data_IF_928547162474
#
_entry.id   IF_928547162474
#
_cell.length_a   1.000
_cell.length_b   1.000
_cell.length_c   1.000
_cell.angle_alpha   90.00
_cell.angle_beta   90.00
_cell.angle_gamma   90.00
#
_symmetry.space_group_name_H-M   'P 1'
#
loop_
_entity.id
_entity.type
_entity.pdbx_description
1 polymer ?
#
# COMPACT_ATOMS: atom_id res chain seq x y z
N UNK A 1 44.36 -40.72 -55.88
CA UNK A 1 46.05 -40.85 -55.16
C UNK A 1 46.03 -39.80 -53.87
N UNK A 2 45.78 -40.38 -52.19
CA UNK A 2 46.62 -40.58 -51.56
C UNK A 2 47.28 -39.25 -51.45
N UNK A 3 48.51 -38.60 -50.25
CA UNK A 3 47.93 -38.44 -48.93
C UNK A 3 48.70 -37.47 -48.19
N UNK A 4 48.45 -37.24 -46.94
CA UNK A 4 49.31 -36.76 -45.77
C UNK A 4 49.18 -35.26 -45.73
N UNK A 5 48.57 -34.63 -44.40
CA UNK A 5 48.55 -35.06 -43.30
C UNK A 5 49.75 -33.86 -42.55
N UNK A 6 49.33 -33.50 -41.76
CA UNK A 6 50.23 -32.64 -40.26
C UNK A 6 50.02 -31.07 -40.19
N UNK A 7 49.83 -30.50 -39.23
CA UNK A 7 49.93 -30.29 -37.63
C UNK A 7 50.21 -29.49 -37.13
N UNK A 8 49.30 -29.19 -36.07
CA UNK A 8 49.76 -27.80 -35.43
C UNK A 8 49.44 -26.37 -35.44
N UNK A 9 49.37 -25.38 -34.55
CA UNK A 9 48.79 -25.27 -33.14
C UNK A 9 48.90 -24.19 -32.57
N UNK A 10 47.88 -23.01 -31.60
CA UNK A 10 47.91 -22.38 -31.25
C UNK A 10 47.35 -20.47 -31.32
N UNK A 11 46.91 -20.27 -31.13
CA UNK A 11 45.99 -19.99 -29.95
C UNK A 11 44.66 -19.58 -30.20
N UNK A 12 43.74 -20.19 -29.05
CA UNK A 12 42.64 -19.68 -28.47
C UNK A 12 43.01 -18.59 -27.69
N UNK A 13 42.17 -17.87 -28.32
CA UNK A 13 42.01 -16.27 -27.34
C UNK A 13 40.30 -16.13 -26.85
N UNK A 14 40.31 -17.00 -25.40
CA UNK A 14 38.89 -16.78 -24.47
C UNK A 14 38.86 -15.54 -24.11
N UNK A 15 38.07 -14.78 -24.94
CA UNK A 15 37.42 -13.67 -23.95
C UNK A 15 35.74 -13.83 -22.97
N UNK A 16 36.16 -14.37 -22.03
CA UNK A 16 35.27 -14.57 -20.92
C UNK A 16 34.00 -13.05 -21.15
N UNK A 17 33.03 -13.32 -21.11
CA UNK A 17 32.25 -12.08 -21.49
C UNK A 17 31.71 -12.25 -19.83
N UNK A 18 32.27 -10.96 -19.36
CA UNK A 18 31.98 -10.95 -17.68
C UNK A 18 30.27 -10.37 -18.01
N UNK A 19 29.37 -11.51 -16.90
CA UNK A 19 28.89 -10.94 -16.25
C UNK A 19 28.23 -9.81 -15.96
N UNK A 20 27.37 -8.49 -16.93
CA UNK A 20 27.06 -7.54 -16.54
C UNK A 20 25.51 -7.99 -15.24
N UNK A 21 25.99 -8.25 -14.49
CA UNK A 21 24.99 -8.00 -13.02
C UNK A 21 23.42 -6.66 -13.37
N UNK A 22 22.10 -7.35 -13.58
CA UNK A 22 21.56 -6.46 -13.34
C UNK A 22 21.06 -6.22 -12.32
N UNK A 23 21.25 -5.20 -11.24
CA UNK A 23 20.99 -4.43 -10.11
C UNK A 23 19.71 -4.56 -9.76
N UNK A 24 18.97 -4.79 -8.48
CA UNK A 24 17.64 -5.17 -8.83
C UNK A 24 17.01 -3.40 -8.18
N UNK A 25 15.47 -3.60 -8.43
CA UNK A 25 14.76 -2.26 -8.62
C UNK A 25 13.71 -2.86 -6.96
N UNK A 26 14.72 -2.40 -6.10
CA UNK A 26 13.92 -2.46 -4.58
C UNK A 26 13.85 -0.82 -4.15
N UNK A 27 13.07 -0.70 -3.82
CA UNK A 27 12.35 1.16 -3.73
C UNK A 27 13.17 1.49 -2.46
N UNK A 28 14.26 3.21 -2.31
CA UNK A 28 13.62 3.79 -1.15
C UNK A 28 13.36 5.24 -1.18
N UNK A 29 12.54 5.24 -0.45
CA UNK A 29 12.30 5.72 0.80
C UNK A 29 13.03 6.88 1.33
N UNK A 30 12.49 8.11 1.89
CA UNK A 30 13.30 8.84 2.72
C UNK A 30 14.71 9.22 2.76
N UNK A 31 15.55 10.19 1.70
CA UNK A 31 16.23 10.82 2.21
C UNK A 31 16.38 11.97 3.12
N UNK A 32 16.86 11.70 4.56
CA UNK A 32 17.54 12.45 5.51
C UNK A 32 18.97 12.24 5.74
N UNK A 33 18.89 13.46 5.36
CA UNK A 33 21.09 13.83 5.70
C UNK A 33 21.29 14.21 7.12
N UNK A 34 22.16 14.23 7.68
CA UNK A 34 22.54 14.37 8.72
C UNK A 34 22.56 16.29 9.20
N UNK A 35 22.65 16.55 9.69
CA UNK A 35 22.64 18.06 9.85
C UNK A 35 24.20 18.54 10.41
N UNK A 36 25.02 19.25 10.21
CA UNK A 36 26.49 19.20 10.74
C UNK A 36 26.23 20.47 11.89
N UNK A 37 27.28 19.88 12.81
CA UNK A 37 27.85 20.90 13.92
C UNK A 37 28.34 21.99 13.80
N UNK A 38 28.46 23.16 14.27
CA UNK A 38 28.93 24.45 14.05
C UNK A 38 28.50 25.62 14.93
N UNK A 39 29.40 25.78 15.89
CA UNK A 39 29.56 27.05 16.16
C UNK A 39 29.12 28.02 17.07
N UNK A 40 29.07 28.46 18.55
CA UNK A 40 28.70 29.69 19.22
C UNK A 40 29.07 30.88 18.07
N UNK A 41 28.78 32.06 18.43
CA UNK A 41 29.39 32.70 19.90
C UNK A 41 27.83 33.54 20.28
N UNK A 42 27.69 34.46 21.78
CA UNK A 42 29.18 35.11 22.43
C UNK A 42 28.44 36.15 22.96
N UNK A 43 28.08 36.10 24.35
CA UNK A 43 27.77 36.88 25.22
C UNK A 43 26.78 38.31 25.16
N UNK A 44 25.74 38.41 25.82
CA UNK A 44 25.44 39.79 26.81
C UNK A 44 24.94 39.56 28.33
N UNK A 45 25.64 39.67 29.25
CA UNK A 45 25.08 39.95 30.82
C UNK A 45 23.93 41.29 30.48
N UNK A 46 23.37 41.32 31.62
CA UNK A 46 22.73 42.30 32.53
C UNK A 46 22.04 41.35 33.76
N UNK A 47 23.06 41.57 35.13
CA UNK A 47 22.58 41.40 35.92
C UNK A 47 21.37 42.05 36.43
N UNK A 48 20.76 41.63 37.58
CA UNK A 48 19.99 42.35 39.05
C UNK A 48 19.15 41.30 39.85
N UNK A 49 19.53 40.84 41.24
CA UNK A 49 19.06 41.17 42.32
C UNK A 49 17.62 40.83 42.01
N UNK A 50 17.22 39.80 43.14
CA UNK A 50 16.46 40.06 44.68
C UNK A 50 14.84 39.16 44.57
N UNK A 51 15.15 38.07 45.49
CA UNK A 51 13.88 37.51 46.52
C UNK A 51 12.90 36.71 45.73
N UNK A 52 12.15 35.88 46.46
CA UNK A 52 12.83 35.08 47.47
C UNK A 52 12.04 33.57 47.19
N UNK A 53 12.86 33.03 48.18
CA UNK A 53 12.56 31.33 48.33
C UNK A 53 10.86 30.94 48.79
N UNK A 54 9.83 30.74 48.03
CA UNK A 54 8.65 30.55 48.24
C UNK A 54 8.18 28.59 47.87
N UNK A 55 7.91 27.90 48.69
CA UNK A 55 8.00 26.32 48.89
C UNK A 55 7.08 26.34 47.99
N UNK A 56 7.14 24.96 47.58
CA UNK A 56 6.59 24.01 46.58
C UNK A 56 5.21 23.86 46.78
N UNK A 57 4.15 24.48 46.69
CA UNK A 57 2.64 24.40 46.43
C UNK A 57 2.63 23.37 45.24
N UNK A 58 2.49 21.97 45.61
CA UNK A 58 2.01 21.36 44.68
C UNK A 58 0.93 21.48 43.69
N UNK A 59 1.08 22.32 42.07
CA UNK A 59 0.11 22.30 41.01
C UNK A 59 -0.89 21.40 41.43
N UNK A 60 -1.82 21.47 41.14
CA UNK A 60 -3.54 20.92 41.06
C UNK A 60 -2.99 20.23 40.24
N UNK A 61 -3.57 18.93 40.20
CA UNK A 61 -3.42 18.01 39.17
C UNK A 61 -4.51 18.72 38.18
N UNK A 62 -3.95 18.69 37.10
CA UNK A 62 -5.44 18.89 35.40
C UNK A 62 -6.37 17.55 35.55
N UNK A 63 -7.54 18.45 35.32
CA UNK A 63 -8.54 17.45 35.44
C UNK A 63 -8.42 16.39 34.36
N UNK A 64 -8.68 15.20 34.52
CA UNK A 64 -8.42 13.92 33.72
C UNK A 64 -9.09 14.57 32.64
N UNK A 65 -8.55 15.00 31.15
CA UNK A 65 -9.19 14.52 30.16
C UNK A 65 -9.94 13.53 29.94
N UNK A 66 -11.06 13.08 29.78
CA UNK A 66 -11.69 11.97 29.66
C UNK A 66 -10.99 11.02 28.36
N UNK A 67 -10.78 10.09 28.85
CA UNK A 67 -10.22 9.52 27.69
C UNK A 67 -11.33 9.21 26.53
N UNK A 68 -11.03 9.28 25.46
CA UNK A 68 -11.71 9.66 24.18
C UNK A 68 -11.98 8.02 23.85
N UNK A 69 -13.01 7.41 24.15
CA UNK A 69 -13.18 6.04 23.05
C UNK A 69 -12.59 6.13 22.09
N UNK A 70 -12.24 5.20 21.82
CA UNK A 70 -10.76 4.78 20.37
C UNK A 70 -12.42 4.89 19.08
N UNK A 71 -12.12 5.73 18.48
CA UNK A 71 -13.63 5.88 17.41
C UNK A 71 -14.09 4.61 17.36
N UNK A 72 -15.11 4.18 17.68
CA UNK A 72 -15.85 3.02 16.97
C UNK A 72 -16.23 3.37 15.50
N UNK A 73 -15.08 2.82 14.72
CA UNK A 73 -15.28 2.29 13.28
C UNK A 73 -16.00 1.31 13.24
N UNK A 74 -16.89 1.11 11.74
CA UNK A 74 -17.54 0.36 10.84
C UNK A 74 -17.70 0.11 9.84
N UNK A 75 -16.77 -0.95 9.85
CA UNK A 75 -16.07 -1.63 8.47
C UNK A 75 -17.68 -2.62 7.23
N UNK A 76 -17.32 -2.43 6.16
CA UNK A 76 -18.21 -3.35 5.57
C UNK A 76 -18.67 -5.08 6.27
N UNK A 77 -17.19 -5.07 6.87
CA UNK A 77 -17.99 -6.66 7.71
C UNK A 77 -18.29 -6.62 9.28
N UNK A 78 -19.15 -5.01 9.22
CA UNK A 78 -19.78 -5.15 11.29
C UNK A 78 -21.16 -5.33 10.20
N UNK A 79 -21.69 -6.06 12.02
CA UNK A 79 -22.71 -6.92 11.78
C UNK A 79 -24.24 -5.81 11.18
N UNK A 80 -24.07 -4.71 11.25
CA UNK A 80 -25.20 -3.87 10.93
C UNK A 80 -24.83 -3.62 9.51
N UNK A 81 -24.23 -3.72 8.79
CA UNK A 81 -23.97 -3.67 7.30
C UNK A 81 -23.69 -4.95 6.28
N UNK A 82 -22.92 -5.67 7.05
CA UNK A 82 -22.62 -6.75 6.40
C UNK A 82 -24.06 -7.42 5.44
N UNK A 83 -25.35 -7.51 6.30
CA UNK A 83 -26.57 -7.97 5.71
C UNK A 83 -26.93 -6.73 4.34
N UNK A 84 -26.59 -5.69 4.71
CA UNK A 84 -26.81 -4.57 3.12
C UNK A 84 -26.35 -5.01 2.51
N UNK A 85 -24.56 -5.02 2.64
CA UNK A 85 -23.74 -5.66 1.53
C UNK A 85 -24.38 -6.67 0.65
N UNK A 86 -24.53 -8.11 1.63
CA UNK A 86 -25.20 -9.01 0.49
C UNK A 86 -26.40 -9.40 0.19
N UNK A 87 -27.58 -8.04 0.48
CA UNK A 87 -28.48 -7.88 -0.46
C UNK A 87 -27.90 -7.12 -1.78
N UNK A 88 -27.46 -5.85 -1.62
CA UNK A 88 -26.66 -4.93 -2.58
C UNK A 88 -26.36 -6.25 -3.55
N UNK A 89 -24.90 -7.05 -3.21
CA UNK A 89 -24.01 -8.24 -4.23
C UNK A 89 -25.09 -9.26 -4.69
N UNK A 90 -26.54 -9.56 -4.44
CA UNK A 90 -27.34 -10.35 -4.50
C UNK A 90 -28.23 -9.55 -5.53
N UNK A 91 -28.53 -8.38 -5.71
CA UNK A 91 -28.92 -7.35 -6.19
C UNK A 91 -28.43 -6.82 -7.67
N UNK A 92 -27.19 -7.73 -7.61
CA UNK A 92 -26.47 -6.86 -9.03
C UNK A 92 -26.59 -7.78 -10.07
N UNK A 93 -26.80 -7.10 -11.04
CA UNK A 93 -27.33 -7.84 -12.76
C UNK A 93 -26.35 -8.53 -12.58
N UNK A 94 -27.28 -10.06 -13.11
CA UNK A 94 -26.36 -10.92 -14.26
C UNK A 94 -25.20 -10.47 -15.29
N UNK A 95 -24.25 -11.30 -14.68
CA UNK A 95 -22.80 -10.77 -16.12
C UNK A 95 -23.29 -11.17 -16.92
N UNK A 96 -23.91 -10.64 -18.01
CA UNK A 96 -23.83 -11.11 -19.77
C UNK A 96 -22.55 -11.38 -20.27
N UNK A 97 -22.53 -11.45 -21.79
CA UNK A 97 -21.07 -11.40 -22.15
C UNK A 97 -20.64 -9.94 -21.88
N UNK A 98 -19.14 -10.05 -21.29
CA UNK A 98 -18.07 -9.22 -21.32
C UNK A 98 -17.70 -8.78 -22.53
N UNK A 99 -17.73 -8.75 -23.83
CA UNK A 99 -16.91 -8.32 -24.64
C UNK A 99 -16.39 -6.69 -24.82
N UNK A 100 -17.01 -6.01 -23.98
CA UNK A 100 -16.49 -4.70 -24.16
C UNK A 100 -15.47 -4.34 -23.01
N UNK A 101 -15.78 -5.22 -21.41
CA UNK A 101 -14.60 -5.57 -21.09
C UNK A 101 -13.33 -6.39 -21.51
N UNK A 102 -13.21 -7.12 -21.84
CA UNK A 102 -12.37 -7.93 -22.76
C UNK A 102 -11.75 -7.07 -23.60
N UNK A 103 -11.84 -6.35 -24.39
CA UNK A 103 -11.74 -5.37 -25.49
C UNK A 103 -11.03 -4.03 -24.67
N UNK A 104 -11.02 -3.85 -23.59
CA UNK A 104 -10.80 -2.40 -22.73
C UNK A 104 -9.45 -2.82 -22.16
N UNK A 105 -9.74 -4.37 -21.55
CA UNK A 105 -8.22 -5.58 -20.82
C UNK A 105 -7.21 -5.79 -22.32
N UNK A 106 -7.60 -6.03 -23.20
CA UNK A 106 -6.54 -6.16 -24.20
C UNK A 106 -6.00 -4.69 -24.65
N UNK A 107 -6.84 -3.80 -24.48
CA UNK A 107 -6.28 -2.39 -25.31
C UNK A 107 -4.97 -2.30 -23.95
N UNK A 108 -5.36 -2.27 -22.55
CA UNK A 108 -4.78 -2.54 -21.59
C UNK A 108 -3.05 -3.07 -21.37
N UNK A 109 -3.42 -3.97 -21.86
CA UNK A 109 -2.29 -5.18 -22.00
C UNK A 109 -1.41 -4.96 -22.95
N UNK A 110 -1.92 -4.72 -23.75
CA UNK A 110 -1.17 -4.07 -25.64
C UNK A 110 -0.10 -2.76 -25.26
N UNK A 111 -1.02 -1.31 -24.03
CA UNK A 111 0.15 -0.99 -24.02
C UNK A 111 0.91 -1.37 -22.87
N UNK A 112 0.56 -2.23 -22.22
CA UNK A 112 1.65 -2.41 -20.83
C UNK A 112 2.55 -3.07 -21.19
N UNK A 113 2.14 -4.29 -22.56
CA UNK A 113 3.42 -5.14 -22.87
C UNK A 113 4.99 -4.29 -23.56
N UNK A 114 4.45 -3.17 -24.00
CA UNK A 114 5.46 -2.49 -24.12
C UNK A 114 6.84 -1.79 -23.21
N UNK A 115 6.10 -1.98 -21.85
CA UNK A 115 7.39 -1.65 -20.59
C UNK A 115 8.65 -3.07 -20.96
N UNK A 116 9.22 -1.94 -20.64
CA UNK A 116 10.84 -2.15 -20.82
C UNK A 116 11.01 -2.65 -19.96
N UNK A 117 10.50 -2.89 -18.50
CA UNK A 117 11.17 -3.65 -17.57
C UNK A 117 10.44 -5.13 -17.20
N UNK A 118 11.52 -6.18 -17.70
CA UNK A 118 11.25 -7.81 -17.74
C UNK A 118 11.38 -8.30 -16.29
N UNK A 119 10.40 -9.27 -15.85
CA UNK A 119 10.31 -9.76 -15.12
C UNK A 119 10.80 -11.36 -15.38
N UNK A 120 11.30 -12.33 -14.41
CA UNK A 120 10.94 -13.14 -14.91
C UNK A 120 10.32 -13.89 -13.93
N UNK A 121 8.92 -14.83 -14.36
CA UNK A 121 8.07 -15.53 -13.73
C UNK A 121 7.25 -16.97 -14.63
N UNK A 122 7.26 -18.02 -14.22
CA UNK A 122 7.43 -19.11 -14.58
C UNK A 122 7.78 -19.89 -15.48
N UNK A 123 8.87 -19.20 -15.41
CA UNK A 123 10.19 -19.57 -16.44
C UNK A 123 10.38 -19.04 -17.74
N UNK A 124 9.43 -18.01 -17.38
CA UNK A 124 9.69 -16.46 -18.92
C UNK A 124 9.72 -15.58 -18.48
N UNK A 125 10.10 -14.85 -19.73
CA UNK A 125 10.04 -13.02 -19.40
C UNK A 125 9.21 -12.08 -19.45
N UNK A 126 8.32 -11.41 -19.00
CA UNK A 126 7.62 -11.06 -18.74
C UNK A 126 7.63 -9.36 -18.77
N UNK A 127 6.87 -8.51 -19.39
CA UNK A 127 6.78 -7.18 -18.70
C UNK A 127 6.23 -6.83 -17.58
N UNK A 128 6.80 -5.97 -16.67
CA UNK A 128 6.76 -6.28 -15.28
C UNK A 128 5.38 -5.79 -15.02
N UNK A 129 4.49 -4.33 -15.72
CA UNK A 129 3.61 -4.09 -15.86
C UNK A 129 2.39 -4.66 -16.39
N UNK A 130 2.59 -4.96 -17.40
CA UNK A 130 1.43 -6.36 -17.94
C UNK A 130 1.10 -7.58 -16.88
N UNK A 131 2.33 -8.31 -16.11
CA UNK A 131 2.17 -9.22 -14.88
C UNK A 131 1.61 -8.75 -13.68
N UNK A 132 1.79 -7.16 -13.34
CA UNK A 132 1.05 -7.00 -12.16
C UNK A 132 -0.51 -6.69 -12.58
N UNK A 133 -1.10 -5.94 -13.62
CA UNK A 133 -2.18 -5.89 -14.03
C UNK A 133 -2.72 -7.18 -14.00
N UNK A 134 -2.31 -8.36 -14.48
CA UNK A 134 -2.72 -9.63 -14.60
C UNK A 134 -2.41 -10.06 -13.47
N UNK A 135 -2.03 -10.18 -12.16
CA UNK A 135 -2.29 -10.39 -10.95
C UNK A 135 -3.38 -10.18 -9.88
N UNK A 136 -3.40 -8.59 -10.26
CA UNK A 136 -4.40 -7.50 -9.54
C UNK A 136 -5.89 -8.04 -9.71
N UNK A 137 -5.69 -8.71 -11.73
CA UNK A 137 -7.30 -8.75 -11.86
C UNK A 137 -7.95 -10.21 -10.85
N UNK A 138 -6.32 -11.21 -11.21
CA UNK A 138 -7.07 -12.44 -10.80
C UNK A 138 -7.02 -12.16 -9.07
N UNK A 139 -6.51 -11.39 -8.54
CA UNK A 139 -7.23 -11.60 -6.74
C UNK A 139 -8.60 -10.85 -6.95
N UNK A 140 -8.73 -9.70 -7.61
CA UNK A 140 -10.13 -9.01 -7.84
C UNK A 140 -11.10 -9.82 -8.01
N UNK A 141 -11.07 -11.20 -8.99
CA UNK A 141 -12.14 -12.23 -9.21
C UNK A 141 -11.87 -12.84 -8.37
N UNK A 142 -11.13 -13.15 -7.42
CA UNK A 142 -11.19 -14.11 -6.16
C UNK A 142 -11.62 -13.83 -5.10
N UNK A 143 -11.49 -12.13 -4.73
CA UNK A 143 -12.55 -11.38 -3.34
C UNK A 143 -13.61 -11.11 -4.02
N UNK A 144 -13.83 -10.93 -5.03
CA UNK A 144 -15.44 -10.12 -5.84
C UNK A 144 -15.41 -10.62 -6.80
N UNK A 145 -15.99 -12.03 -7.36
CA UNK A 145 -16.36 -12.77 -8.54
C UNK A 145 -17.47 -11.74 -9.23
N UNK A 146 -18.34 -11.48 -8.62
CA UNK A 146 -19.68 -10.74 -8.89
C UNK A 146 -19.19 -8.74 -9.52
N UNK A 147 -17.98 -8.87 -9.27
CA UNK A 147 -17.56 -7.53 -9.55
C UNK A 147 -17.93 -6.34 -10.78
N UNK A 148 -18.09 -5.41 -10.76
CA UNK A 148 -18.73 -4.49 -11.84
C UNK A 148 -17.29 -4.21 -12.72
N UNK A 149 -17.45 -4.12 -14.04
CA UNK A 149 -16.42 -4.17 -15.24
C UNK A 149 -15.56 -2.96 -14.66
N UNK A 150 -15.71 -2.14 -14.34
CA UNK A 150 -14.78 -0.60 -14.01
C UNK A 150 -13.92 -1.17 -13.01
N UNK A 151 -14.63 -2.23 -12.03
CA UNK A 151 -13.01 -2.50 -11.18
C UNK A 151 -12.28 -3.36 -11.75
N UNK A 152 -12.61 -4.68 -12.78
CA UNK A 152 -11.48 -5.37 -13.43
C UNK A 152 -10.86 -4.36 -14.18
N UNK A 153 -11.17 -3.10 -15.07
CA UNK A 153 -10.54 -1.80 -15.56
C UNK A 153 -9.69 -1.28 -14.56
N UNK A 154 -10.00 -0.97 -13.47
CA UNK A 154 -9.28 -0.74 -12.30
C UNK A 154 -7.69 -1.24 -11.95
N UNK A 155 -7.99 -2.71 -11.83
CA UNK A 155 -7.07 -3.45 -11.06
C UNK A 155 -6.14 -4.02 -12.37
N UNK A 156 -6.54 -3.87 -13.81
CA UNK A 156 -5.98 -3.90 -14.56
C UNK A 156 -5.11 -2.77 -15.15
N UNK A 157 -5.79 -1.93 -15.13
CA UNK A 157 -5.43 -0.54 -15.64
C UNK A 157 -4.36 0.86 -14.10
N UNK A 158 -4.19 0.32 -13.26
CA UNK A 158 -3.98 0.58 -11.90
C UNK A 158 -2.23 0.91 -12.40
N UNK A 159 -1.27 0.70 -12.74
CA UNK A 159 -0.21 1.07 -13.41
C UNK A 159 0.18 1.38 -14.78
N UNK A 160 -1.21 1.50 -15.57
CA UNK A 160 -0.82 1.86 -16.45
C UNK A 160 -0.01 2.72 -17.55
N UNK A 161 0.85 1.95 -18.42
CA UNK A 161 2.07 2.73 -18.96
C UNK A 161 2.91 3.65 -18.24
N UNK A 162 3.03 3.55 -16.81
CA UNK A 162 3.40 4.07 -15.61
C UNK A 162 4.62 4.04 -16.02
N UNK A 163 5.47 3.16 -17.02
CA UNK A 163 7.06 2.93 -17.58
C UNK A 163 7.74 4.76 -18.27
N UNK A 164 6.37 5.25 -18.88
CA UNK A 164 6.89 6.39 -19.47
C UNK A 164 6.89 7.50 -18.52
N UNK A 165 6.74 7.53 -16.99
CA UNK A 165 6.90 8.89 -16.03
C UNK A 165 7.85 8.90 -15.45
N UNK A 166 8.93 7.99 -17.05
CA UNK A 166 10.77 9.05 -16.84
C UNK A 166 10.83 10.67 -17.24
N UNK A 167 8.99 10.83 -17.84
CA UNK A 167 9.13 11.93 -18.40
C UNK A 167 8.60 12.91 -17.19
N UNK A 168 7.94 12.14 -16.48
CA UNK A 168 7.43 13.51 -15.28
C UNK A 168 8.87 12.96 -14.16
N UNK A 169 9.81 13.79 -14.17
CA UNK A 169 11.01 13.63 -13.49
C UNK A 169 10.73 14.23 -12.14
N UNK A 170 10.90 13.46 -11.00
CA UNK A 170 11.25 13.86 -9.59
C UNK A 170 11.68 15.46 -9.52
N UNK A 171 12.81 15.86 -10.01
CA UNK A 171 13.48 16.61 -9.99
C UNK A 171 13.09 18.00 -10.52
N UNK A 172 12.12 17.84 -11.41
CA UNK A 172 11.48 18.95 -12.22
C UNK A 172 10.44 19.71 -11.13
N UNK A 173 10.44 19.09 -9.88
CA UNK A 173 9.35 19.89 -9.37
C UNK A 173 10.52 20.34 -7.67
N UNK A 174 9.81 20.87 -6.66
CA UNK A 174 10.58 21.41 -5.89
C UNK A 174 10.88 20.48 -4.66
N UNK A 175 12.28 20.53 -4.20
CA UNK A 175 12.32 19.01 -2.95
C UNK A 175 11.74 19.55 -1.51
N UNK A 176 10.83 20.19 -1.45
CA UNK A 176 9.66 20.13 -0.17
C UNK A 176 8.38 19.64 -0.42
N UNK A 177 7.95 19.07 0.32
CA UNK A 177 6.56 18.46 0.31
C UNK A 177 5.79 18.71 -0.09
N UNK A 178 5.06 20.02 -1.10
CA UNK A 178 4.13 20.74 -1.86
C UNK A 178 5.00 20.15 -3.19
N UNK A 179 6.15 20.13 -3.65
CA UNK A 179 6.61 19.76 -4.90
C UNK A 179 6.36 18.33 -4.73
N UNK A 180 6.67 17.34 -3.96
CA UNK A 180 6.29 16.08 -3.71
C UNK A 180 4.52 15.48 -3.82
N UNK A 181 4.11 16.41 -3.45
CA UNK A 181 2.56 16.25 -3.62
C UNK A 181 1.82 16.66 -5.00
N UNK A 182 2.88 17.43 -5.55
CA UNK A 182 2.63 18.24 -7.13
C UNK A 182 3.34 17.30 -7.85
N UNK A 183 4.20 16.27 -7.77
CA UNK A 183 4.65 15.53 -8.48
C UNK A 183 3.74 13.98 -8.60
N UNK A 184 3.16 13.81 -7.47
CA UNK A 184 2.41 12.61 -6.97
C UNK A 184 0.70 12.82 -7.89
N UNK A 185 0.25 14.06 -7.80
CA UNK A 185 -0.85 14.66 -8.28
C UNK A 185 -0.86 14.54 -9.60
N UNK A 186 0.30 15.34 -10.33
CA UNK A 186 0.79 14.79 -11.82
C UNK A 186 0.97 13.33 -12.36
N UNK A 187 1.46 12.41 -11.89
CA UNK A 187 1.17 11.56 -12.23
C UNK A 187 0.50 10.49 -12.02
N UNK A 188 -0.40 10.94 -10.89
CA UNK A 188 -2.06 10.33 -11.07
C UNK A 188 -2.53 11.12 -12.23
N UNK A 189 -2.86 12.01 -12.52
CA UNK A 189 -3.56 12.47 -13.58
C UNK A 189 -3.31 11.87 -14.86
N UNK A 190 -2.04 11.89 -15.31
CA UNK A 190 -1.09 10.93 -16.22
C UNK A 190 -1.97 9.76 -16.31
N UNK A 191 -2.03 8.99 -15.24
CA UNK A 191 -2.65 7.55 -14.86
C UNK A 191 -3.94 7.83 -15.33
N UNK A 192 -5.13 8.08 -14.64
CA UNK A 192 -6.42 8.72 -15.26
C UNK A 192 -6.31 9.45 -16.42
N UNK A 193 -5.38 10.17 -17.09
CA UNK A 193 -5.76 10.19 -18.27
C UNK A 193 -5.72 9.19 -19.37
N UNK A 194 -4.68 8.36 -19.22
CA UNK A 194 -4.30 7.12 -19.96
C UNK A 194 -5.28 6.24 -19.84
N UNK A 195 -6.08 5.88 -18.72
CA UNK A 195 -6.87 4.67 -18.66
C UNK A 195 -7.90 5.28 -19.27
N UNK A 196 -8.76 6.71 -19.30
CA UNK A 196 -9.94 7.34 -19.70
C UNK A 196 -9.80 7.53 -21.00
N UNK A 197 -8.54 7.36 -21.27
CA UNK A 197 -8.86 6.64 -22.76
C UNK A 197 -9.10 5.95 -23.57
N UNK A 198 -8.58 5.18 -22.93
CA UNK A 198 -8.51 3.55 -23.28
C UNK A 198 -9.83 2.87 -22.84
N UNK A 199 -10.78 3.24 -22.19
CA UNK A 199 -12.27 3.02 -21.49
C UNK A 199 -12.74 3.76 -22.49
N UNK A 200 -13.22 4.94 -23.41
CA UNK A 200 -13.88 5.40 -24.34
C UNK A 200 -13.72 5.00 -25.63
N UNK A 201 -11.94 3.97 -26.21
CA UNK A 201 -11.96 3.67 -27.01
C UNK A 201 -12.65 2.10 -26.84
N UNK A 202 -12.70 1.61 -25.41
CA UNK A 202 -13.66 0.39 -25.58
C UNK A 202 -14.88 0.79 -25.82
N UNK A 203 -15.66 1.69 -25.60
CA UNK A 203 -16.68 2.55 -25.67
C UNK A 203 -17.50 2.52 -23.88
N UNK A 204 -16.77 2.86 -23.20
CA UNK A 204 -17.43 3.00 -21.66
C UNK A 204 -18.72 4.49 -21.79
N UNK A 205 -19.45 4.35 -20.98
CA UNK A 205 -20.20 5.05 -20.69
C UNK A 205 -19.16 6.51 -20.32
N UNK A 206 -19.58 7.61 -20.19
CA UNK A 206 -18.89 8.92 -19.24
C UNK A 206 -18.83 8.90 -18.21
N UNK A 207 -19.90 8.21 -17.69
CA UNK A 207 -20.22 7.95 -16.30
C UNK A 207 -19.32 6.87 -15.45
N UNK A 208 -18.81 5.75 -16.36
CA UNK A 208 -18.08 4.76 -15.94
C UNK A 208 -16.12 5.36 -16.08
N UNK A 209 -16.19 6.52 -17.27
CA UNK A 209 -14.92 6.95 -17.53
C UNK A 209 -15.00 8.05 -16.44
N UNK A 210 -15.58 8.20 -15.60
CA UNK A 210 -15.56 9.72 -14.61
C UNK A 210 -15.49 8.55 -13.30
N UNK A 211 -15.73 7.83 -13.07
CA UNK A 211 -15.76 6.71 -12.15
C UNK A 211 -14.23 6.52 -12.18
N UNK A 212 -13.64 6.06 -13.26
CA UNK A 212 -12.15 5.02 -13.28
C UNK A 212 -11.20 6.53 -13.10
N UNK A 213 -11.76 7.63 -13.78
CA UNK A 213 -10.71 8.65 -12.99
C UNK A 213 -10.51 9.20 -11.69
N UNK A 214 -11.57 9.44 -11.19
CA UNK A 214 -12.01 9.81 -9.58
C UNK A 214 -11.23 8.14 -8.92
N UNK A 215 -11.79 6.93 -9.41
CA UNK A 215 -10.29 5.95 -8.17
C UNK A 215 -8.89 6.28 -8.81
N UNK A 216 -8.54 6.68 -9.81
CA UNK A 216 -7.26 7.19 -10.24
C UNK A 216 -6.66 7.97 -9.61
N UNK A 217 -7.43 8.77 -9.39
CA UNK A 217 -6.94 10.61 -8.44
C UNK A 217 -7.21 10.38 -7.20
N UNK A 218 -7.59 9.05 -6.73
CA UNK A 218 -8.35 9.39 -5.49
C UNK A 218 -9.58 10.37 -5.24
N UNK A 219 -10.36 10.82 -5.61
CA UNK A 219 -11.25 11.81 -5.21
C UNK A 219 -12.61 11.48 -5.44
N UNK A 220 -13.24 12.14 -4.45
CA UNK A 220 -14.68 12.27 -4.20
C UNK A 220 -15.11 10.45 -4.01
N UNK A 221 -13.80 9.41 -3.32
CA UNK A 221 -13.99 8.36 -2.64
C UNK A 221 -14.20 8.11 -1.24
N UNK A 222 -15.32 7.39 -1.37
CA UNK A 222 -16.13 6.73 0.25
C UNK A 222 -14.68 6.21 0.97
N UNK A 223 -14.52 6.42 2.24
CA UNK A 223 -13.29 5.62 3.13
C UNK A 223 -14.03 4.29 3.36
N UNK A 224 -13.68 3.16 2.82
CA UNK A 224 -14.24 1.71 3.81
C UNK A 224 -13.73 1.49 4.96
N UNK A 225 -12.54 2.36 5.76
CA UNK A 225 -12.24 2.17 7.15
C UNK A 225 -13.27 2.33 7.84
N UNK A 226 -14.49 3.69 7.94
CA UNK A 226 -15.03 3.90 8.77
C UNK A 226 -16.82 4.34 7.90
N UNK A 227 -17.58 3.31 7.65
CA UNK A 227 -19.11 3.22 7.23
C UNK A 227 -19.82 4.40 7.60
N UNK A 228 -20.10 4.65 8.73
CA UNK A 228 -20.57 5.31 9.25
C UNK A 228 -20.52 6.84 8.95
N UNK A 229 -19.54 7.25 8.50
CA UNK A 229 -19.31 8.68 7.95
C UNK A 229 -20.63 9.38 6.90
N UNK A 230 -20.98 7.87 6.23
CA UNK A 230 -21.72 7.88 5.13
C UNK A 230 -23.46 7.43 5.11
N UNK A 231 -24.32 8.04 4.98
CA UNK A 231 -25.68 7.54 5.04
C UNK A 231 -26.19 6.19 4.03
N UNK A 232 -25.38 5.36 4.31
CA UNK A 232 -25.73 4.20 3.60
C UNK A 232 -27.16 3.35 3.65
N UNK A 233 -27.88 4.26 4.32
CA UNK A 233 -29.68 3.70 4.68
C UNK A 233 -29.76 4.75 4.88
N UNK A 234 -30.55 5.65 3.51
CA UNK A 234 -31.10 6.59 2.81
C UNK A 234 -32.75 7.10 3.47
N UNK A 235 -33.05 8.06 3.10
CA UNK A 235 -34.40 8.61 3.09
C UNK A 235 -35.88 7.55 3.11
N UNK A 236 -35.99 7.19 4.07
CA UNK A 236 -37.74 5.99 4.53
C UNK A 236 -36.57 4.70 4.66
N UNK A 237 -35.64 4.43 5.00
CA UNK A 237 -34.88 3.05 5.12
C UNK A 237 -34.40 2.62 3.66
N UNK A 238 -34.15 2.84 2.58
CA UNK A 238 -34.15 2.71 1.51
C UNK A 238 -32.37 2.42 1.35
N UNK A 239 -32.06 1.27 0.84
CA UNK A 239 -30.12 1.15 0.51
C UNK A 239 -29.16 1.56 0.22
N UNK A 240 -28.64 2.93 -0.07
CA UNK A 240 -27.88 3.11 -1.36
C UNK A 240 -26.86 2.12 -1.83
N UNK A 241 -27.13 1.53 -2.25
CA UNK A 241 -26.40 0.50 -3.26
C UNK A 241 -25.51 1.26 -3.93
N UNK A 242 -25.31 2.01 -4.56
CA UNK A 242 -24.60 2.81 -5.55
C UNK A 242 -23.42 2.99 -4.70
N UNK A 243 -23.32 3.98 -3.45
CA UNK A 243 -22.55 4.00 -2.61
C UNK A 243 -21.83 2.54 -1.61
N UNK A 244 -22.50 2.03 -1.38
CA UNK A 244 -22.00 0.40 -0.29
C UNK A 244 -21.12 -0.02 -1.76
N UNK A 245 -21.89 0.16 -3.33
CA UNK A 245 -20.48 -0.29 -4.19
C UNK A 245 -19.52 0.19 -4.34
N UNK A 246 -19.58 1.21 -4.60
CA UNK A 246 -18.41 2.34 -4.52
C UNK A 246 -17.08 2.11 -3.16
N UNK A 247 -17.73 1.80 -2.09
CA UNK A 247 -17.23 1.22 -0.57
C UNK A 247 -16.57 -0.36 -1.02
N UNK A 248 -17.26 -0.96 -1.28
CA UNK A 248 -17.02 -2.40 -1.51
C UNK A 248 -15.94 -2.71 -2.59
N UNK A 249 -15.79 -1.70 -3.98
CA UNK A 249 -15.22 -1.09 -4.85
C UNK A 249 -12.84 -1.62 -4.20
N UNK A 250 -13.81 0.10 -3.45
CA UNK A 250 -12.22 0.86 -3.06
C UNK A 250 -11.67 -0.27 -1.84
N UNK A 251 -12.51 -1.13 -1.17
CA UNK A 251 -12.41 -1.86 -0.19
C UNK A 251 -11.47 -3.20 -0.82
N UNK A 252 -12.33 -3.91 -1.57
CA UNK A 252 -11.74 -4.73 -2.99
C UNK A 252 -10.20 -4.55 -3.52
N UNK A 253 -10.17 -3.40 -4.19
CA UNK A 253 -8.74 -3.11 -4.90
C UNK A 253 -7.72 -2.73 -3.95
N UNK A 254 -7.99 -2.18 -2.26
CA UNK A 254 -6.92 -2.63 -1.54
C UNK A 254 -6.37 -3.73 -0.92
N UNK A 255 -7.52 -4.61 -1.02
CA UNK A 255 -6.93 -5.99 -0.87
C UNK A 255 -6.63 -6.88 -1.65
N UNK A 256 -6.82 -6.54 -2.64
CA UNK A 256 -6.23 -7.72 -3.79
C UNK A 256 -4.20 -6.79 -3.96
N UNK A 257 -4.83 -5.39 -3.24
CA UNK A 257 -3.25 -4.56 -3.31
C UNK A 257 -2.09 -5.07 -3.03
N UNK A 258 -2.99 -5.42 -1.34
CA UNK A 258 -2.32 -6.21 -0.08
C UNK A 258 -1.89 -7.79 -0.49
N UNK A 259 -2.50 -8.49 -1.00
CA UNK A 259 -2.39 -9.67 -1.66
C UNK A 259 -1.68 -10.22 -2.57
N UNK A 260 -1.13 -9.65 -3.61
CA UNK A 260 -0.58 -8.78 -4.57
C UNK A 260 0.75 -9.01 -3.60
N UNK A 261 1.30 -8.08 -2.99
CA UNK A 261 2.13 -7.51 -2.31
C UNK A 261 2.71 -8.94 -1.13
N UNK A 262 2.27 -9.57 -0.78
CA UNK A 262 2.64 -10.59 -0.01
C UNK A 262 2.37 -12.04 -0.70
N UNK A 263 1.89 -11.90 -1.93
CA UNK A 263 2.19 -12.96 -2.16
C UNK A 263 3.48 -12.77 -3.64
N UNK A 264 3.34 -11.85 -4.13
CA UNK A 264 4.90 -11.32 -5.34
C UNK A 264 6.00 -10.85 -5.00
N UNK A 265 5.73 -9.92 -3.60
CA UNK A 265 6.67 -8.94 -3.37
C UNK A 265 6.91 -9.78 -1.75
N UNK A 266 6.89 -9.75 -1.23
CA UNK A 266 7.22 -10.20 0.38
C UNK A 266 8.25 -11.30 0.27
N UNK A 267 7.99 -12.08 -0.30
CA UNK A 267 8.74 -13.73 -0.23
C UNK A 267 10.44 -12.99 -0.72
N UNK A 268 10.28 -12.01 -1.84
CA UNK A 268 12.10 -11.64 -2.14
C UNK A 268 12.38 -10.60 -1.08
N UNK A 269 11.57 -9.79 -0.51
CA UNK A 269 12.19 -8.79 1.13
C UNK A 269 12.35 -9.80 1.81
N UNK A 270 11.40 -10.47 2.44
CA UNK A 270 11.84 -11.50 3.43
C UNK A 270 13.55 -12.16 3.20
N UNK A 271 13.59 -11.95 2.13
CA UNK A 271 15.12 -12.46 1.91
C UNK A 271 15.95 -11.55 1.96
N UNK A 272 16.10 -10.35 0.96
CA UNK A 272 16.80 -9.31 1.21
C UNK A 272 17.12 -8.24 2.39
N UNK A 273 16.01 -8.20 2.92
CA UNK A 273 15.96 -7.00 3.79
C UNK A 273 15.77 -7.41 5.58
N UNK A 274 15.99 -6.73 6.35
CA UNK A 274 16.30 -7.35 7.88
C UNK A 274 14.68 -6.71 8.25
N UNK A 275 14.57 -8.05 9.51
CA UNK A 275 13.11 -7.86 9.80
C UNK A 275 12.46 -6.64 9.95
N UNK A 276 12.81 -5.74 10.61
CA UNK A 276 12.10 -4.78 11.16
C UNK A 276 11.76 -4.13 9.85
N UNK A 277 12.56 -3.94 8.86
CA UNK A 277 12.17 -2.94 7.87
C UNK A 277 11.09 -3.77 6.80
N UNK A 278 10.75 -5.24 7.06
CA UNK A 278 10.11 -5.77 6.50
C UNK A 278 8.57 -6.19 7.59
N UNK A 279 8.69 -6.05 8.52
CA UNK A 279 7.61 -6.20 9.35
C UNK A 279 6.87 -4.60 9.50
N UNK A 280 7.24 -3.67 9.32
CA UNK A 280 7.27 -2.09 9.27
C UNK A 280 6.63 -1.93 7.57
N UNK A 281 7.14 -2.71 6.95
CA UNK A 281 6.27 -3.07 5.28
C UNK A 281 5.10 -3.67 5.02
N UNK A 282 5.06 -4.67 5.99
CA UNK A 282 3.73 -5.67 5.89
C UNK A 282 2.90 -4.88 6.62
N UNK A 283 3.27 -4.37 8.02
CA UNK A 283 2.25 -3.46 8.75
C UNK A 283 1.90 -2.25 7.59
N UNK A 284 2.27 -1.60 7.44
CA UNK A 284 2.05 -0.53 6.39
C UNK A 284 0.57 -0.93 5.27
N UNK A 285 0.83 -2.81 4.71
CA UNK A 285 0.30 -3.12 3.55
C UNK A 285 -0.86 -3.64 4.21
N UNK A 286 -0.53 -3.87 5.42
CA UNK A 286 -2.18 -4.77 6.27
C UNK A 286 -2.65 -3.48 6.64
N UNK A 287 -2.68 -2.32 6.52
CA UNK A 287 -3.26 -1.07 7.36
C UNK A 287 -4.84 -0.94 6.67
N UNK A 288 -5.91 -1.17 6.92
CA UNK A 288 -7.04 -1.04 7.02
C UNK A 288 -7.23 -1.90 5.67
N UNK A 289 -6.94 -3.48 5.42
CA UNK A 289 -7.70 -4.34 4.79
C UNK A 289 -8.44 -4.94 5.68
N UNK A 290 -9.57 -5.36 4.70
CA UNK A 290 -10.66 -6.29 5.43
C UNK A 290 -10.14 -7.56 6.17
N UNK A 291 -10.99 -8.06 6.65
CA UNK A 291 -11.20 -9.33 7.69
C UNK A 291 -10.83 -10.81 6.68
N UNK A 292 -11.54 -10.24 5.71
CA UNK A 292 -11.69 -11.78 4.53
C UNK A 292 -10.15 -11.39 3.72
N UNK A 293 -9.35 -10.50 3.63
CA UNK A 293 -8.01 -10.48 2.90
C UNK A 293 -7.25 -10.60 4.39
N UNK A 294 -7.46 -10.56 5.23
CA UNK A 294 -6.35 -10.83 6.51
C UNK A 294 -6.74 -12.79 6.62
N UNK A 295 -7.56 -13.42 6.59
CA UNK A 295 -8.13 -14.97 6.50
C UNK A 295 -7.68 -15.16 5.45
N UNK A 296 -7.53 -14.52 4.37
CA UNK A 296 -6.87 -14.63 2.70
C UNK A 296 -5.33 -15.29 2.84
N UNK A 297 -4.70 -14.17 3.38
CA UNK A 297 -3.04 -13.71 3.61
C UNK A 297 -2.82 -14.71 4.43
N UNK A 298 -3.18 -15.12 5.45
CA UNK A 298 -2.83 -15.91 6.22
C UNK A 298 -2.90 -17.45 6.33
N UNK A 299 -3.93 -17.71 4.75
CA UNK A 299 -4.16 -19.04 4.79
C UNK A 299 -3.10 -19.52 3.22
N UNK A 300 -2.38 -18.47 2.98
CA UNK A 300 -1.79 -18.77 2.43
C UNK A 300 0.07 -19.39 2.83
N UNK A 301 0.36 -20.23 1.59
CA UNK A 301 1.90 -21.49 2.12
C UNK A 301 2.72 -20.92 2.72
N UNK A 302 2.94 -20.27 3.90
CA UNK A 302 3.89 -19.65 4.06
C UNK A 302 5.36 -20.47 4.81
N UNK A 303 6.31 -20.38 4.80
CA UNK A 303 7.18 -20.71 5.73
C UNK A 303 7.39 -20.62 7.10
N UNK A 304 7.66 -21.07 8.23
CA UNK A 304 7.00 -20.89 9.60
C UNK A 304 7.80 -19.67 9.87
N UNK A 305 8.60 -19.24 9.83
CA UNK A 305 9.18 -17.75 9.81
C UNK A 305 8.26 -16.43 9.47
N UNK A 306 8.01 -16.69 8.55
CA UNK A 306 7.48 -16.02 7.46
C UNK A 306 5.81 -15.52 8.25
N UNK A 307 5.26 -16.84 8.68
CA UNK A 307 4.23 -16.96 9.22
C UNK A 307 4.07 -16.00 10.60
N UNK A 308 5.30 -16.27 11.21
CA UNK A 308 5.24 -15.78 12.49
C UNK A 308 5.48 -13.85 12.32
N UNK A 309 6.00 -13.70 11.44
CA UNK A 309 6.34 -12.03 11.05
C UNK A 309 5.27 -11.45 10.97
N UNK A 310 4.29 -12.12 9.52
CA UNK A 310 3.32 -11.59 9.30
C UNK A 310 2.05 -12.02 10.73
N UNK A 311 1.72 -13.06 11.41
CA UNK A 311 1.25 -12.80 12.64
C UNK A 311 1.64 -11.70 13.59
N UNK A 312 2.98 -10.96 13.53
CA UNK A 312 3.01 -10.07 14.54
C UNK A 312 2.47 -8.86 13.73
N UNK A 313 2.29 -8.61 12.36
CA UNK A 313 1.92 -7.15 11.53
C UNK A 313 0.45 -7.38 11.26
N UNK A 314 -0.14 -8.24 11.47
CA UNK A 314 -1.87 -7.93 11.26
C UNK A 314 -2.18 -7.26 12.53
N UNK A 315 -2.94 -6.43 12.17
CA UNK A 315 -3.58 -5.07 12.84
C UNK A 315 -4.49 -6.17 15.07
N UNK A 316 -4.07 -5.43 15.50
CA UNK A 316 -4.47 -6.09 16.80
C UNK A 316 -5.88 -5.61 16.65
N UNK A 317 -6.63 -6.17 17.35
CA UNK A 317 -8.18 -6.52 17.17
C UNK A 317 -8.84 -5.05 17.91
N UNK A 318 -10.22 -4.56 16.79
CA UNK A 318 -10.08 -3.15 17.52
C UNK A 318 -10.85 -3.26 19.38
N UNK A 319 -10.39 -2.55 20.22
CA UNK A 319 -10.20 -2.51 21.47
C UNK A 319 -9.45 -3.42 22.44
N UNK A 320 -8.16 -4.30 21.43
CA UNK A 320 -7.73 -4.94 22.31
C UNK A 320 -5.95 -3.95 22.53
N UNK A 321 -5.59 -2.79 21.80
CA UNK A 321 -4.99 -1.77 22.90
C UNK A 321 -5.55 -1.43 23.80
N UNK A 322 -7.08 -1.17 24.02
CA UNK A 322 -7.19 -0.73 25.38
C UNK A 322 -7.28 -1.77 26.46
N UNK A 323 -7.78 -3.29 26.07
CA UNK A 323 -7.10 -4.47 26.80
C UNK A 323 -5.90 -4.25 26.96
N UNK A 324 -4.96 -4.05 26.66
CA UNK A 324 -3.68 -4.48 26.68
C UNK A 324 -3.46 -3.12 27.78
N UNK A 325 -3.80 -1.77 27.52
CA UNK A 325 -3.68 -0.64 28.53
C UNK A 325 -3.97 -1.13 29.55
N UNK A 326 -5.27 -1.57 29.87
CA UNK A 326 -5.64 -2.26 31.19
C UNK A 326 -5.19 -3.47 31.98
N UNK A 327 -4.29 -3.97 31.25
CA UNK A 327 -3.70 -5.21 31.28
C UNK A 327 -2.25 -4.99 32.09
N UNK A 328 -1.74 -4.00 30.88
CA UNK A 328 -0.58 -3.62 31.32
C UNK A 328 -0.45 -1.82 32.57
N UNK A 329 -1.73 -1.74 32.90
CA UNK A 329 -2.28 -0.58 33.76
C UNK A 329 -2.31 0.41 33.14
N UNK A 330 -2.98 1.71 33.76
CA UNK A 330 -2.74 3.28 33.21
C UNK A 330 -1.00 3.40 33.52
N UNK A 331 0.15 3.02 34.64
CA UNK A 331 1.13 3.24 34.89
C UNK A 331 2.18 2.89 33.69
N UNK A 332 1.70 2.07 32.71
CA UNK A 332 2.83 1.91 31.20
C UNK A 332 2.54 2.98 30.78
N UNK A 333 1.42 4.33 30.24
CA UNK A 333 1.64 5.11 30.10
C UNK A 333 2.26 6.20 30.35
N UNK A 334 3.35 6.05 31.26
CA UNK A 334 4.62 7.54 31.11
C UNK A 334 5.92 6.68 30.04
N UNK A 335 5.67 7.69 29.55
CA UNK A 335 6.70 7.74 28.38
C UNK A 335 7.85 8.46 29.21
N UNK A 336 8.33 8.07 30.29
CA UNK A 336 9.54 8.71 31.13
C UNK A 336 10.92 8.77 30.22
N UNK A 337 11.08 10.19 29.95
CA UNK A 337 12.34 10.46 29.19
C UNK A 337 12.94 10.07 30.58
N UNK A 338 13.78 8.95 30.74
CA UNK A 338 14.80 8.40 31.74
C UNK A 338 14.69 7.79 32.93
N UNK A 339 14.31 6.18 32.92
CA UNK A 339 14.50 5.74 34.35
C UNK A 339 15.20 5.03 34.26
N UNK A 340 15.62 5.54 35.13
CA UNK A 340 17.24 4.81 35.76
C UNK A 340 16.82 3.05 36.34
N UNK A 341 15.96 2.44 36.56
CA UNK A 341 15.59 1.20 37.44
C UNK A 341 15.81 -0.05 36.82
N UNK A 342 16.06 -0.15 35.02
CA UNK A 342 16.08 -0.73 34.32
C UNK A 342 17.89 -1.22 34.15
N UNK A 343 18.46 -0.85 34.90
CA UNK A 343 20.17 -0.63 34.59
C UNK A 343 20.81 -1.76 34.71
N UNK A 344 20.24 -3.03 35.53
CA UNK A 344 20.76 -3.70 36.17
C UNK A 344 20.27 -5.31 36.23
N UNK A 345 18.54 -4.73 35.21
CA UNK A 345 17.77 -6.46 34.78
C UNK A 345 18.21 -7.42 34.31
N UNK A 346 19.21 -8.87 34.70
CA UNK A 346 19.37 -9.98 34.27
C UNK A 346 18.03 -10.43 33.53
N UNK A 347 17.93 -11.19 32.08
CA UNK A 347 17.26 -11.93 32.11
C UNK A 347 17.53 -13.44 31.55
N UNK A 348 16.89 -14.22 33.02
CA UNK A 348 17.01 -15.38 32.67
C UNK A 348 15.36 -16.02 32.91
#
# INVERSE_FOLDING_TARGET
MQAGMSSASSRASTRVGLASQAAPVVAAAASRGPAPAGAAPGAASAALSGAPVWGSSARPAAPCRPLRAPPCRSTLDSPEIAPLVAEMVAARPAQTSRDQLAKCLELIDDINSKDPSQVEWEGRRHPYRLLFGQWLSEWVQKLDPGAPDELFILARGKNIESWRLVEIKRDDYSPNSIGQKQWEQDRKAWLANRLKGVMKTAGYSEASCKLAEDFMLGRDLPDPRDVRLYDVTGPMGATNFRLLELLQMVQTLRDAEALVFLDKTFPRMFQELPADEVLTAVKRELAGVSKKCLATALSLPWPPLARKLIGRAVPAPPGWGDVLRVVEGAAAASSHPGDWRYRDFDYE
#
